data_IF_095424804340
#
_entry.id   IF_095424804340
#
_cell.length_a   1.000
_cell.length_b   1.000
_cell.length_c   1.000
_cell.angle_alpha   90.00
_cell.angle_beta   90.00
_cell.angle_gamma   90.00
#
_symmetry.space_group_name_H-M   'P 1'
#
loop_
_entity.id
_entity.type
_entity.pdbx_description
1 polymer ?
#
# COMPACT_ATOMS: atom_id res chain seq x y z
N UNK A 1 3.98 -9.84 19.51
CA UNK A 1 3.76 -8.75 19.72
C UNK A 1 5.08 -7.43 20.45
N UNK A 2 5.49 -8.55 21.26
CA UNK A 2 6.52 -7.53 21.97
C UNK A 2 8.00 -7.04 21.27
N UNK A 3 8.11 -7.87 20.21
CA UNK A 3 9.23 -7.33 19.43
C UNK A 3 8.94 -6.32 18.26
N UNK A 4 7.42 -6.55 17.71
CA UNK A 4 6.25 -5.42 17.25
C UNK A 4 7.21 -3.82 17.71
N UNK A 5 6.46 -4.12 19.30
CA UNK A 5 6.66 -2.71 20.24
C UNK A 5 8.46 -2.44 19.81
N UNK A 6 9.24 -3.09 20.47
CA UNK A 6 10.33 -2.73 20.71
C UNK A 6 10.94 -2.43 19.03
N UNK A 7 10.48 -2.86 17.96
CA UNK A 7 11.11 -2.48 16.73
C UNK A 7 10.26 -1.00 16.08
N UNK A 8 9.50 -0.87 16.63
CA UNK A 8 8.57 0.79 16.13
C UNK A 8 9.24 1.79 17.07
N UNK A 9 9.47 0.88 18.36
CA UNK A 9 10.54 2.71 19.16
C UNK A 9 11.94 2.67 19.26
N UNK A 10 12.29 1.75 18.42
CA UNK A 10 13.97 1.79 18.11
C UNK A 10 14.01 3.32 17.55
N UNK A 11 15.35 3.87 17.33
CA UNK A 11 15.95 4.55 16.76
C UNK A 11 15.90 4.28 15.53
N UNK A 12 16.05 5.36 14.60
CA UNK A 12 15.99 5.42 12.76
C UNK A 12 17.43 5.61 12.18
N UNK A 13 18.74 5.41 13.09
CA UNK A 13 19.91 5.67 12.44
C UNK A 13 20.79 4.13 12.04
N UNK A 14 22.00 3.99 11.59
CA UNK A 14 22.19 2.93 11.14
C UNK A 14 22.22 1.28 12.19
N UNK A 15 23.00 1.73 13.06
CA UNK A 15 22.71 0.93 14.53
C UNK A 15 21.58 0.36 14.61
N UNK A 16 20.39 0.93 14.91
CA UNK A 16 18.85 0.89 15.06
C UNK A 16 18.65 -0.18 13.75
N UNK A 17 18.68 0.04 12.92
CA UNK A 17 17.82 -0.49 11.20
C UNK A 17 18.60 -1.93 11.26
N UNK A 18 19.68 -2.01 11.24
CA UNK A 18 20.35 -3.92 11.47
C UNK A 18 19.78 -4.36 12.96
N UNK A 19 19.21 -3.88 13.69
CA UNK A 19 18.76 -4.50 15.19
C UNK A 19 17.26 -5.07 14.46
N UNK A 20 16.78 -3.55 14.14
CA UNK A 20 14.88 -3.96 13.46
C UNK A 20 15.51 -5.15 12.70
N UNK A 21 16.14 -5.26 11.38
CA UNK A 21 16.35 -6.27 10.86
C UNK A 21 16.61 -7.97 11.40
N UNK A 22 17.45 -7.55 12.35
CA UNK A 22 17.90 -9.40 13.21
C UNK A 22 16.22 -9.47 13.75
N UNK A 23 15.82 -8.65 14.93
CA UNK A 23 14.73 -8.76 15.33
C UNK A 23 13.57 -9.35 14.59
N UNK A 24 13.49 -8.97 13.48
CA UNK A 24 12.50 -8.63 12.17
C UNK A 24 12.12 -10.44 12.45
N UNK A 25 13.68 -10.98 11.25
CA UNK A 25 13.67 -12.43 11.40
C UNK A 25 13.36 -13.18 12.43
N UNK A 26 13.51 -12.92 13.48
CA UNK A 26 13.64 -13.77 14.19
C UNK A 26 12.00 -13.61 14.99
N UNK A 27 11.23 -12.90 14.54
CA UNK A 27 9.43 -12.82 15.05
C UNK A 27 8.75 -13.28 13.56
N UNK A 28 9.38 -13.27 12.68
CA UNK A 28 8.75 -13.89 11.18
C UNK A 28 8.61 -15.75 11.60
N UNK A 29 9.24 -16.18 12.12
CA UNK A 29 9.68 -17.44 12.36
C UNK A 29 8.50 -17.81 13.10
N UNK A 30 8.18 -16.85 14.41
CA UNK A 30 7.27 -17.26 14.87
C UNK A 30 5.75 -16.58 15.23
N UNK A 31 5.73 -16.35 13.94
CA UNK A 31 4.70 -15.01 13.56
C UNK A 31 3.61 -15.48 13.10
N UNK A 32 2.22 -15.52 13.10
CA UNK A 32 1.30 -15.67 12.46
C UNK A 32 1.31 -15.37 10.99
N UNK A 33 0.67 -16.46 9.87
CA UNK A 33 0.51 -15.23 8.96
C UNK A 33 -0.15 -14.24 8.28
N UNK A 34 -0.92 -13.63 9.57
CA UNK A 34 -1.48 -12.26 9.18
C UNK A 34 -1.13 -11.56 11.08
N UNK A 35 -1.17 -10.56 10.95
CA UNK A 35 -1.24 -10.01 12.12
C UNK A 35 -2.59 -8.32 11.84
N UNK A 36 -3.31 -8.07 12.62
CA UNK A 36 -4.09 -7.31 12.95
C UNK A 36 -3.57 -6.52 13.99
N UNK A 37 -2.99 -4.72 13.05
CA UNK A 37 -2.14 -3.84 14.18
C UNK A 37 -2.73 -2.59 13.26
N UNK A 38 -2.87 -1.23 14.45
CA UNK A 38 -2.99 -0.31 13.84
C UNK A 38 -1.78 0.14 13.62
N UNK A 39 -1.89 0.78 12.65
CA UNK A 39 -0.85 1.39 11.93
C UNK A 39 -1.15 2.75 11.22
N UNK A 40 -0.69 3.70 10.68
CA UNK A 40 -0.72 5.04 10.50
C UNK A 40 -2.15 5.48 10.35
N UNK A 41 -2.63 5.52 11.84
CA UNK A 41 -4.13 6.16 11.95
C UNK A 41 -5.21 5.36 11.49
N UNK A 42 -4.66 3.78 11.17
CA UNK A 42 -5.76 3.21 10.06
C UNK A 42 -5.65 1.94 10.71
N UNK A 43 -6.34 1.04 10.80
CA UNK A 43 -6.70 -0.54 11.43
C UNK A 43 -6.07 -1.47 10.22
N UNK A 44 -5.33 -2.24 10.43
CA UNK A 44 -4.44 -3.07 9.15
C UNK A 44 -4.21 -4.18 9.07
N UNK A 45 -4.94 -5.28 8.73
CA UNK A 45 -4.29 -6.57 7.99
C UNK A 45 -3.05 -6.52 7.54
N UNK A 46 -2.03 -6.89 7.84
CA UNK A 46 -0.75 -6.85 7.65
C UNK A 46 -0.10 -8.42 7.46
N UNK A 47 0.24 -8.93 6.84
CA UNK A 47 0.74 -10.28 6.12
C UNK A 47 2.23 -10.65 6.66
N UNK A 48 2.96 -11.55 7.43
CA UNK A 48 4.62 -11.95 7.73
C UNK A 48 4.73 -12.22 6.90
N UNK A 49 4.50 -12.89 5.80
CA UNK A 49 5.09 -13.49 4.44
C UNK A 49 4.80 -13.12 3.13
N UNK A 50 5.49 -13.34 2.32
CA UNK A 50 4.58 -13.02 0.52
C UNK A 50 4.97 -11.64 0.49
N UNK A 51 5.67 -10.85 1.08
CA UNK A 51 5.33 -9.13 0.96
C UNK A 51 6.38 -8.28 2.08
N UNK A 52 7.37 -7.56 0.89
CA UNK A 52 8.70 -7.55 1.88
C UNK A 52 7.64 -6.12 2.41
N UNK A 53 7.11 -5.55 1.52
CA UNK A 53 6.69 -3.90 2.13
C UNK A 53 5.64 -4.01 3.42
N UNK A 54 4.77 -5.25 3.30
CA UNK A 54 4.15 -5.47 4.72
C UNK A 54 5.13 -5.82 6.12
N UNK A 55 5.82 -6.37 5.19
CA UNK A 55 7.01 -7.08 6.39
C UNK A 55 7.73 -5.60 7.15
N UNK A 56 7.88 -4.53 5.91
CA UNK A 56 8.72 -2.98 6.68
C UNK A 56 7.45 -2.44 7.67
N UNK A 57 6.64 -1.93 6.68
CA UNK A 57 5.86 -1.23 7.24
C UNK A 57 5.20 -1.71 8.75
N UNK A 58 5.01 -3.40 9.12
CA UNK A 58 4.67 -3.45 10.25
C UNK A 58 5.90 -3.64 11.66
N UNK A 59 7.16 -3.86 11.00
CA UNK A 59 8.00 -3.89 12.05
C UNK A 59 9.12 -2.14 12.29
N UNK A 60 8.96 -1.69 10.95
CA UNK A 60 9.59 -0.21 11.30
C UNK A 60 8.85 0.80 10.50
N UNK A 61 7.49 1.17 10.87
CA UNK A 61 6.76 2.29 10.03
C UNK A 61 7.20 3.12 10.06
N UNK A 62 7.95 4.19 11.23
CA UNK A 62 8.71 5.16 11.26
C UNK A 62 10.07 5.16 10.19
N UNK A 63 10.77 4.26 9.46
CA UNK A 63 11.27 4.77 8.62
C UNK A 63 10.39 4.31 7.39
N UNK A 64 9.18 3.57 7.52
CA UNK A 64 8.85 2.91 6.05
C UNK A 64 8.77 4.74 5.29
N UNK A 65 9.53 4.53 3.69
CA UNK A 65 9.04 5.36 2.84
C UNK A 65 8.71 6.90 3.55
N UNK A 66 8.91 7.59 4.69
CA UNK A 66 8.53 8.59 5.10
C UNK A 66 8.81 9.99 4.73
N UNK A 67 9.83 10.06 4.06
CA UNK A 67 9.88 11.58 3.15
C UNK A 67 9.05 11.73 2.09
N UNK A 68 8.26 10.52 1.34
CA UNK A 68 7.62 10.34 0.16
C UNK A 68 5.92 10.72 1.21
N UNK A 69 6.01 9.99 1.57
CA UNK A 69 4.30 10.00 2.98
C UNK A 69 4.31 10.94 2.97
N UNK A 70 5.26 11.70 3.88
CA UNK A 70 5.32 13.24 3.79
C UNK A 70 4.89 14.21 3.32
N UNK A 71 5.74 14.31 2.09
CA UNK A 71 6.00 15.03 1.01
C UNK A 71 4.24 14.69 0.74
N UNK A 72 3.80 13.37 0.33
CA UNK A 72 2.32 13.40 -0.07
C UNK A 72 1.27 13.94 0.63
N UNK A 73 1.42 13.94 1.86
CA UNK A 73 0.68 14.87 3.07
C UNK A 73 0.24 16.23 2.97
N UNK A 74 1.55 17.16 2.65
CA UNK A 74 1.77 18.21 2.71
C UNK A 74 1.11 18.76 1.34
N UNK A 75 1.14 17.61 0.27
CA UNK A 75 0.07 18.65 -1.07
C UNK A 75 -1.64 18.58 -0.66
N UNK A 76 -1.74 17.97 0.30
CA UNK A 76 -3.23 17.85 0.33
C UNK A 76 -4.25 18.66 1.24
N UNK A 77 -4.98 19.12 0.47
CA UNK A 77 -6.08 20.65 0.30
C UNK A 77 -7.39 19.85 0.34
N UNK A 78 -8.75 20.91 0.13
CA UNK A 78 -10.21 20.07 -0.37
C UNK A 78 -9.76 20.07 -1.95
N UNK A 79 -10.67 19.14 -2.42
CA UNK A 79 -10.81 18.73 -3.40
C UNK A 79 -9.41 17.84 -3.86
N UNK A 80 -8.62 17.57 -3.06
CA UNK A 80 -7.50 16.70 -3.52
C UNK A 80 -7.51 15.43 -3.72
N UNK A 81 -7.33 14.84 -5.05
CA UNK A 81 -6.97 13.46 -5.23
C UNK A 81 -5.16 13.27 -5.20
N UNK A 82 -5.23 11.87 -5.14
CA UNK A 82 -4.10 10.73 -4.86
C UNK A 82 -4.55 9.76 -5.66
N UNK A 83 -3.57 9.45 -6.38
CA UNK A 83 -3.80 8.30 -7.29
C UNK A 83 -2.17 7.45 -6.76
N UNK A 84 -2.39 6.48 -5.97
CA UNK A 84 -1.69 4.82 -5.72
C UNK A 84 -1.78 4.23 -6.39
N UNK A 85 -0.07 4.36 -7.55
CA UNK A 85 -0.50 3.35 -8.51
C UNK A 85 0.57 1.81 -7.99
N UNK A 86 -0.06 1.07 -7.95
CA UNK A 86 0.87 -0.17 -7.36
C UNK A 86 0.72 0.02 -5.92
N UNK A 87 -0.68 0.23 -5.62
CA UNK A 87 -0.94 0.43 -4.06
C UNK A 87 -0.39 -0.95 -3.47
N UNK A 88 -0.75 -2.40 -3.88
CA UNK A 88 -0.20 -3.19 -3.12
C UNK A 88 -1.40 -3.15 -1.86
N UNK A 89 -1.19 -3.42 -1.28
CA UNK A 89 -2.50 -3.88 0.22
C UNK A 89 -2.63 -1.92 0.87
N UNK A 90 -2.19 -1.24 0.05
CA UNK A 90 -2.57 0.27 0.48
C UNK A 90 -1.57 0.71 1.23
N UNK A 91 -0.38 0.65 1.76
CA UNK A 91 0.23 0.93 3.11
C UNK A 91 0.70 2.81 2.47
N UNK A 92 0.82 3.15 1.51
CA UNK A 92 0.94 5.01 1.43
C UNK A 92 -0.41 5.22 1.25
N UNK A 93 -1.68 4.81 0.62
CA UNK A 93 -3.29 5.26 0.75
C UNK A 93 -3.82 5.30 2.47
N UNK A 94 -3.12 4.51 3.30
CA UNK A 94 -3.68 4.20 4.45
C UNK A 94 -2.72 5.67 5.57
N UNK A 95 -1.49 5.59 5.25
CA UNK A 95 -1.00 6.44 5.27
C UNK A 95 -0.77 7.48 5.23
N UNK A 96 -1.82 8.35 4.02
CA UNK A 96 -1.67 9.82 3.74
C UNK A 96 -3.17 9.77 4.27
N UNK A 97 -4.36 8.88 4.51
CA UNK A 97 -5.23 8.75 4.27
C UNK A 97 -6.01 9.68 5.84
N UNK A 98 -5.55 9.00 7.14
CA UNK A 98 -5.46 10.17 7.69
C UNK A 98 -5.39 11.80 7.94
N UNK A 99 -4.70 12.33 6.94
CA UNK A 99 -4.84 13.58 6.58
C UNK A 99 -5.71 13.79 5.50
N UNK A 100 -5.96 12.94 4.45
CA UNK A 100 -6.92 13.41 3.15
C UNK A 100 -8.34 13.47 3.92
N UNK A 101 -8.49 12.46 5.14
CA UNK A 101 -9.83 12.22 5.93
C UNK A 101 -10.31 13.89 6.70
N UNK A 102 -9.64 14.61 6.44
CA UNK A 102 -9.75 16.10 7.17
C UNK A 102 -10.21 17.18 6.18
N UNK A 103 -9.98 17.18 5.14
CA UNK A 103 -10.34 17.85 4.11
C UNK A 103 -11.55 17.08 3.03
N UNK A 104 -12.40 18.37 2.34
CA UNK A 104 -13.55 18.13 1.97
C UNK A 104 -13.14 17.71 0.57
N UNK A 105 -14.26 16.73 0.41
CA UNK A 105 -14.36 15.67 -1.15
C UNK A 105 -12.88 15.62 -1.90
N UNK A 106 -12.30 15.19 -0.71
CA UNK A 106 -10.59 14.35 -0.95
C UNK A 106 -10.82 12.66 -1.30
N UNK A 107 -10.31 12.26 -2.62
CA UNK A 107 -10.01 10.78 -3.03
C UNK A 107 -8.85 10.63 -2.88
N UNK A 108 -8.52 9.01 -2.78
CA UNK A 108 -7.74 8.56 -2.56
C UNK A 108 -7.60 7.02 -3.63
N UNK A 109 -7.40 6.85 -4.75
CA UNK A 109 -7.48 5.71 -5.83
C UNK A 109 -6.55 5.00 -5.79
N UNK A 110 -6.68 4.09 -5.14
CA UNK A 110 -5.84 2.85 -4.42
C UNK A 110 -5.81 1.62 -5.87
N UNK A 111 -4.90 1.69 -6.64
CA UNK A 111 -4.66 0.85 -7.60
C UNK A 111 -3.74 -0.11 -7.94
N UNK A 112 -4.19 -1.55 -7.89
CA UNK A 112 -3.45 -2.81 -7.96
C UNK A 112 -4.03 -3.76 -8.21
N UNK A 113 -3.11 -4.56 -9.46
CA UNK A 113 -3.92 -5.63 -10.20
C UNK A 113 -3.40 -6.76 -10.01
N UNK A 114 -2.69 -7.13 -8.54
CA UNK A 114 -2.52 -8.16 -8.31
C UNK A 114 -4.01 -8.92 -7.40
N UNK A 115 -4.48 -10.04 -8.09
CA UNK A 115 -5.85 -10.04 -7.13
C UNK A 115 -5.54 -10.35 -6.09
N UNK A 116 -4.98 -11.13 -5.63
CA UNK A 116 -4.82 -11.17 -3.92
C UNK A 116 -3.99 -10.22 -3.01
N UNK A 117 -3.53 -9.04 -3.56
CA UNK A 117 -3.14 -7.94 -3.13
C UNK A 117 -4.33 -7.20 -2.96
N UNK A 118 -4.82 -6.94 -4.15
CA UNK A 118 -6.52 -6.48 -4.27
C UNK A 118 -7.28 -6.52 -3.28
N UNK A 119 -7.11 -8.04 -2.75
CA UNK A 119 -8.63 -8.58 -1.99
C UNK A 119 -7.81 -8.51 -0.89
N UNK A 120 -6.56 -7.97 0.00
CA UNK A 120 -5.92 -7.32 1.17
C UNK A 120 -6.36 -6.14 1.10
N UNK A 121 -6.44 -5.46 0.19
CA UNK A 121 -6.62 -3.79 0.41
C UNK A 121 -8.02 -3.58 0.35
N UNK A 122 -8.60 -4.31 -0.31
CA UNK A 122 -10.20 -3.77 0.08
C UNK A 122 -10.24 -4.67 1.66
N UNK A 123 -10.02 -5.51 1.73
CA UNK A 123 -9.94 -5.86 3.34
C UNK A 123 -9.65 -4.66 4.23
N UNK A 124 -8.91 -3.86 4.05
CA UNK A 124 -8.05 -2.74 5.09
C UNK A 124 -9.14 -1.46 4.69
N UNK A 125 -9.55 -1.33 3.41
CA UNK A 125 -10.30 -0.26 3.26
C UNK A 125 -11.81 -0.52 3.93
N UNK A 126 -12.52 -1.69 3.86
CA UNK A 126 -13.71 -2.00 4.61
C UNK A 126 -12.98 -1.38 6.17
N UNK A 127 -12.41 -1.88 6.95
CA UNK A 127 -12.08 -1.68 8.38
C UNK A 127 -11.90 0.05 8.44
N UNK A 128 -11.39 0.65 7.54
CA UNK A 128 -11.52 2.13 7.42
C UNK A 128 -12.45 3.19 7.22
N UNK A 129 -13.40 3.20 6.80
CA UNK A 129 -14.44 3.41 5.83
C UNK A 129 -14.32 5.14 6.44
N UNK A 130 -13.91 5.45 7.13
CA UNK A 130 -13.64 7.20 7.46
C UNK A 130 -13.09 7.66 6.45
N UNK A 131 -11.76 6.57 6.22
CA UNK A 131 -10.57 6.98 5.02
C UNK A 131 -10.98 7.25 3.53
N UNK A 132 -10.91 8.20 2.82
CA UNK A 132 -11.71 8.34 1.59
C UNK A 132 -10.55 7.33 0.23
N UNK A 133 -10.85 6.11 1.02
CA UNK A 133 -10.08 5.18 -0.01
C UNK A 133 -10.78 4.38 -1.15
N UNK A 134 -10.54 4.76 -2.62
CA UNK A 134 -11.61 3.74 -3.77
C UNK A 134 -10.55 2.54 -4.55
N UNK A 135 -10.71 1.66 -3.99
CA UNK A 135 -9.46 0.05 -4.71
C UNK A 135 -10.02 0.07 -6.41
N UNK A 136 -9.30 -0.03 -6.72
CA UNK A 136 -9.62 -0.42 -8.25
C UNK A 136 -8.59 -1.64 -8.74
N UNK A 137 -8.81 -2.90 -9.15
CA UNK A 137 -8.44 -4.03 -9.41
C UNK A 137 -7.69 -3.69 -10.62
N UNK A 138 -7.15 -2.55 -11.26
CA UNK A 138 -6.92 -2.57 -12.32
C UNK A 138 -4.99 -2.16 -12.57
N UNK A 139 -4.48 -2.59 -14.07
CA UNK A 139 -3.20 -2.01 -13.58
C UNK A 139 -3.08 -0.53 -14.46
N UNK A 140 -2.44 0.34 -14.43
CA UNK A 140 -2.26 1.73 -14.96
C UNK A 140 -0.72 0.90 -15.76
N UNK A 141 -1.34 1.35 -17.23
CA UNK A 141 -0.01 1.39 -17.95
C UNK A 141 -0.39 2.15 -19.43
N UNK A 142 0.51 2.40 -20.29
CA UNK A 142 0.68 3.20 -21.75
C UNK A 142 -0.51 2.62 -22.26
N UNK A 143 -0.86 1.65 -22.57
CA UNK A 143 -1.99 1.05 -22.99
C UNK A 143 -3.07 0.56 -22.71
N UNK A 144 -4.20 0.12 -22.80
CA UNK A 144 -6.00 -0.19 -22.27
C UNK A 144 -5.60 -1.52 -23.32
N UNK A 145 -6.07 -2.44 -22.77
CA UNK A 145 -6.42 -3.77 -22.68
C UNK A 145 -6.33 -5.36 -21.56
N UNK A 146 -6.01 -6.57 -22.81
CA UNK A 146 -6.16 -7.26 -21.12
C UNK A 146 -4.41 -8.08 -21.40
N UNK A 147 -3.94 -8.16 -19.82
CA UNK A 147 -2.77 -8.59 -19.59
C UNK A 147 -2.54 -9.28 -19.13
N UNK A 148 -1.35 -10.36 -18.77
CA UNK A 148 -1.25 -11.54 -17.30
C UNK A 148 -0.32 -10.63 -16.77
N UNK A 149 0.06 -10.73 -15.81
CA UNK A 149 0.70 -10.67 -14.53
C UNK A 149 1.41 -11.77 -14.04
N UNK A 150 2.95 -11.53 -14.10
CA UNK A 150 3.34 -12.82 -13.33
C UNK A 150 4.32 -12.14 -11.70
N UNK A 151 4.31 -13.18 -11.04
CA UNK A 151 4.72 -12.31 -9.72
C UNK A 151 5.44 -13.75 -8.92
N UNK A 152 6.72 -13.12 -8.30
CA UNK A 152 7.62 -14.05 -7.14
C UNK A 152 6.59 -14.53 -5.79
N UNK A 153 6.35 -15.72 -5.47
CA UNK A 153 5.51 -16.04 -4.02
C UNK A 153 6.47 -15.57 -3.01
N UNK A 154 7.28 -15.58 -3.43
CA UNK A 154 8.21 -15.22 -2.11
C UNK A 154 8.07 -13.00 -1.85
N UNK A 155 7.43 -12.43 -3.05
CA UNK A 155 7.48 -10.88 -2.88
C UNK A 155 6.02 -10.74 -3.67
N UNK A 156 5.22 -11.12 -3.53
CA UNK A 156 3.86 -10.39 -4.37
C UNK A 156 3.48 -9.00 -4.83
N UNK A 157 4.26 -8.01 -4.18
CA UNK A 157 4.61 -6.89 -4.59
C UNK A 157 5.88 -6.48 -6.16
N UNK A 158 6.47 -7.50 -6.65
CA UNK A 158 7.26 -7.86 -7.35
C UNK A 158 6.25 -8.18 -8.44
N UNK A 159 5.15 -8.34 -9.15
CA UNK A 159 4.83 -8.36 -10.41
C UNK A 159 5.26 -7.63 -11.51
N UNK A 160 5.48 -8.31 -12.70
CA UNK A 160 5.65 -8.34 -13.78
C UNK A 160 4.52 -8.35 -14.88
N UNK A 161 4.43 -7.35 -16.01
CA UNK A 161 3.36 -7.74 -16.65
C UNK A 161 4.53 -8.87 -17.43
N UNK A 162 4.13 -9.78 -18.16
CA UNK A 162 4.31 -11.11 -19.22
C UNK A 162 3.19 -11.50 -20.25
N UNK A 163 4.15 -12.18 -21.07
CA UNK A 163 2.82 -12.83 -21.83
C UNK A 163 2.30 -14.28 -21.54
N UNK A 164 2.90 -14.83 -20.46
CA UNK A 164 2.87 -16.11 -19.68
C UNK A 164 2.35 -15.96 -18.41
N UNK A 165 2.62 -15.17 -17.63
CA UNK A 165 2.20 -14.85 -16.08
C UNK A 165 0.38 -14.99 -15.69
N UNK A 166 0.76 -15.91 -14.39
CA UNK A 166 -0.31 -16.66 -14.28
C UNK A 166 -1.67 -15.84 -13.94
N UNK A 167 -1.72 -14.49 -13.50
CA UNK A 167 -3.31 -13.65 -13.55
C UNK A 167 -3.30 -12.48 -14.66
N UNK A 168 -4.71 -12.93 -14.65
CA UNK A 168 -5.14 -12.10 -16.14
C UNK A 168 -5.69 -10.90 -15.01
N UNK A 169 -5.02 -9.70 -15.71
CA UNK A 169 -5.18 -8.67 -15.31
C UNK A 169 -5.95 -7.47 -16.09
N UNK A 170 -6.99 -6.24 -16.15
CA UNK A 170 -7.13 -5.29 -17.08
C UNK A 170 -6.22 -4.16 -16.93
N UNK A 171 -6.06 -3.73 -18.01
CA UNK A 171 -4.75 -2.59 -18.13
C UNK A 171 -5.59 -1.26 -18.30
N UNK A 172 -5.93 -0.77 -18.26
CA UNK A 172 -6.02 1.25 -19.03
C UNK A 172 -5.28 2.08 -18.85
N UNK A 173 -4.93 2.95 -19.63
CA UNK A 173 -4.26 3.80 -19.74
C UNK A 173 -4.68 5.01 -18.80
N UNK A 174 -3.73 6.03 -18.45
CA UNK A 174 -3.80 7.14 -17.73
C UNK A 174 -5.06 7.68 -17.87
N UNK A 175 -5.13 8.24 -18.84
CA UNK A 175 -6.08 9.26 -19.71
C UNK A 175 -7.59 8.12 -19.20
N UNK A 176 -7.26 7.50 -19.88
CA UNK A 176 -9.17 6.60 -19.89
C UNK A 176 -9.41 6.44 -18.58
N UNK A 177 -8.30 6.20 -17.57
CA UNK A 177 -8.72 6.38 -16.22
C UNK A 177 -9.23 7.38 -15.38
N UNK A 178 -8.61 8.54 -15.77
CA UNK A 178 -9.23 10.23 -15.56
C UNK A 178 -9.84 10.51 -15.60
N UNK A 179 -10.40 10.34 -17.25
CA UNK A 179 -11.83 10.32 -17.43
C UNK A 179 -13.06 9.25 -16.90
N UNK A 180 -12.92 8.02 -16.95
CA UNK A 180 -13.73 7.18 -16.42
C UNK A 180 -14.40 7.21 -14.82
N UNK A 181 -13.12 8.41 -13.94
CA UNK A 181 -13.43 8.39 -12.75
C UNK A 181 -13.89 10.16 -12.42
N UNK A 182 -13.72 10.52 -13.66
CA UNK A 182 -13.92 12.02 -13.77
C UNK A 182 -12.86 13.30 -12.51
N UNK A 183 -12.10 12.77 -12.89
CA UNK A 183 -10.74 13.21 -12.32
C UNK A 183 -10.22 14.70 -13.26
N UNK A 184 -10.69 15.92 -12.27
CA UNK A 184 -10.35 17.17 -12.69
C UNK A 184 -8.85 17.17 -12.55
N UNK A 185 -8.37 16.95 -11.30
CA UNK A 185 -6.95 17.72 -10.70
C UNK A 185 -6.48 16.31 -10.04
N UNK A 186 -5.06 16.25 -10.27
CA UNK A 186 -4.31 15.45 -9.29
C UNK A 186 -3.39 16.06 -8.47
N UNK A 187 -3.80 15.60 -6.95
CA UNK A 187 -2.54 16.54 -6.30
C UNK A 187 -1.27 16.19 -6.03
N UNK A 188 -1.05 14.41 -6.16
CA UNK A 188 -0.37 13.40 -6.27
C UNK A 188 -0.57 12.10 -7.02
#
# INVERSE_FOLDING_TARGET
KIIIYITRNIGTNWFSKRIIFLLRKIAILFSKDCIDTNLFNAKLRLYTKGNVSEKRALFSPQIFEKDERDFIKGKCKDDSVFIDIGSNIGLYSFSVGGVYKKFKNTKIFSIEPHPLLFQRLVFNAKQNTDIPIYPREIALMGKSGEFRLDTPEENLGQGKVSNSGEHKVIAKNLIDFINDENIKNISA
#
